data_IF_864009263614
#
_entry.id   IF_864009263614
#
_cell.length_a   1.000
_cell.length_b   1.000
_cell.length_c   1.000
_cell.angle_alpha   90.00
_cell.angle_beta   90.00
_cell.angle_gamma   90.00
#
_symmetry.space_group_name_H-M   'P 1'
#
loop_
_entity.id
_entity.type
_entity.pdbx_description
1 polymer ?
#
# COMPACT_ATOMS: atom_id res chain seq x y z
N UNK A 1 33.28 6.75 -10.56
CA UNK A 1 31.94 7.00 -10.65
C UNK A 1 30.55 6.51 -9.34
N UNK A 2 31.03 7.39 -8.91
CA UNK A 2 29.81 7.10 -7.34
C UNK A 2 28.43 8.07 -7.52
N UNK A 3 27.31 6.88 -7.78
CA UNK A 3 26.31 7.93 -7.96
C UNK A 3 25.57 8.69 -6.80
N UNK A 4 25.83 9.51 -6.74
CA UNK A 4 25.86 11.09 -5.85
C UNK A 4 24.02 11.31 -6.29
N UNK A 5 23.09 10.41 -6.10
CA UNK A 5 21.71 10.56 -6.37
C UNK A 5 20.55 10.49 -5.53
N UNK A 6 20.84 9.73 -4.07
CA UNK A 6 19.57 9.57 -3.87
C UNK A 6 19.58 9.60 -2.32
N UNK A 7 20.71 9.85 -1.55
CA UNK A 7 20.90 10.03 -0.10
C UNK A 7 20.78 11.39 0.34
N UNK A 8 20.72 12.34 0.05
CA UNK A 8 19.95 13.41 0.21
C UNK A 8 18.70 13.98 0.88
N UNK A 9 18.17 12.45 1.67
CA UNK A 9 16.88 13.12 2.66
C UNK A 9 17.39 13.10 4.13
N UNK A 10 16.42 12.75 4.57
CA UNK A 10 16.29 12.70 6.40
C UNK A 10 17.09 11.88 6.76
N UNK A 11 18.11 10.96 5.79
CA UNK A 11 18.94 9.93 6.20
C UNK A 11 20.57 10.82 6.87
N UNK A 12 20.59 11.57 6.49
CA UNK A 12 21.85 12.26 7.25
C UNK A 12 21.80 13.40 8.34
N UNK A 13 20.24 13.27 8.56
CA UNK A 13 19.99 13.57 10.24
C UNK A 13 19.50 13.13 11.28
N UNK A 14 19.05 11.49 10.81
CA UNK A 14 18.36 10.35 11.71
C UNK A 14 19.77 9.91 11.85
N UNK A 15 19.75 9.11 12.93
CA UNK A 15 20.33 7.53 13.27
C UNK A 15 19.56 6.50 11.78
N UNK A 16 20.59 5.86 11.69
CA UNK A 16 20.32 4.91 10.85
C UNK A 16 20.01 3.51 11.31
N UNK A 17 19.71 3.27 12.16
CA UNK A 17 18.69 2.30 13.10
C UNK A 17 17.50 2.74 12.92
N UNK A 18 17.00 4.00 13.31
CA UNK A 18 16.17 4.69 13.39
C UNK A 18 15.44 4.77 11.71
N UNK A 19 16.09 5.32 11.04
CA UNK A 19 15.60 5.13 9.68
C UNK A 19 15.16 4.17 8.97
N UNK A 20 16.28 2.80 8.73
CA UNK A 20 16.04 1.51 8.38
C UNK A 20 14.55 1.14 9.10
N UNK A 21 14.70 1.50 10.06
CA UNK A 21 13.11 0.94 10.51
C UNK A 21 11.67 1.64 9.86
N UNK A 22 11.82 2.96 10.58
CA UNK A 22 10.74 3.33 9.66
C UNK A 22 10.82 3.46 8.24
N UNK A 23 11.61 3.09 7.44
CA UNK A 23 11.45 3.18 6.16
C UNK A 23 10.90 1.75 6.23
N UNK A 24 11.20 1.17 6.65
CA UNK A 24 10.39 -0.53 6.34
C UNK A 24 8.86 -0.38 6.65
N UNK A 25 8.49 0.17 8.02
CA UNK A 25 7.25 0.39 8.12
C UNK A 25 6.41 1.52 7.19
N UNK A 26 7.36 2.30 6.48
CA UNK A 26 6.84 3.23 5.56
C UNK A 26 6.78 2.25 4.11
N UNK A 27 7.61 1.15 4.09
CA UNK A 27 7.46 0.44 2.65
C UNK A 27 5.92 -0.62 2.97
N UNK A 28 5.69 -1.44 4.40
CA UNK A 28 4.63 -1.50 4.55
C UNK A 28 3.29 -1.08 4.05
N UNK A 29 3.48 0.08 5.04
CA UNK A 29 2.31 1.03 5.08
C UNK A 29 1.61 1.65 3.40
N UNK A 30 2.63 1.97 2.29
CA UNK A 30 2.68 1.76 1.00
C UNK A 30 1.62 0.41 0.36
N UNK A 31 2.11 -0.81 0.86
CA UNK A 31 1.42 -1.78 0.30
C UNK A 31 0.24 -1.72 0.58
N UNK A 32 -0.06 -1.50 1.90
CA UNK A 32 -1.61 -1.16 2.91
C UNK A 32 -2.34 -0.70 2.16
N UNK A 33 -1.36 0.70 1.93
CA UNK A 33 -2.57 1.79 1.33
C UNK A 33 -2.93 1.36 -0.05
N UNK A 34 -2.52 0.62 -0.97
CA UNK A 34 -2.28 -0.08 -1.72
C UNK A 34 -3.76 -0.91 -2.08
N UNK A 35 -3.71 -1.48 -1.44
CA UNK A 35 -4.92 -2.96 -0.92
C UNK A 35 -6.16 -2.06 -0.49
N UNK A 36 -6.06 -1.20 0.63
CA UNK A 36 -7.10 -0.41 0.94
C UNK A 36 -7.39 0.38 -0.61
N UNK A 37 -6.83 1.51 -1.34
CA UNK A 37 -7.37 1.67 -2.63
C UNK A 37 -8.28 0.68 -3.17
N UNK A 38 -7.43 -0.09 -3.79
CA UNK A 38 -7.79 -1.49 -4.60
C UNK A 38 -9.19 -1.81 -3.84
N UNK A 39 -9.25 -2.24 -2.99
CA UNK A 39 -10.18 -2.82 -2.16
C UNK A 39 -11.49 -1.41 -2.23
N UNK A 40 -11.43 -0.35 -1.80
CA UNK A 40 -12.72 0.74 -2.06
C UNK A 40 -13.29 0.83 -3.45
N UNK A 41 -12.24 0.93 -4.31
CA UNK A 41 -12.35 1.10 -5.86
C UNK A 41 -13.37 0.07 -6.55
N UNK A 42 -13.28 -1.20 -6.02
CA UNK A 42 -13.74 -2.56 -6.67
C UNK A 42 -15.04 -2.19 -5.57
N UNK A 43 -15.17 -2.19 -4.29
CA UNK A 43 -16.17 -2.75 -3.85
C UNK A 43 -17.66 -1.17 -3.54
N UNK A 44 -17.12 0.00 -4.17
CA UNK A 44 -17.71 1.16 -4.95
C UNK A 44 -17.92 0.84 -6.49
N UNK A 45 -17.40 0.03 -7.12
CA UNK A 45 -17.60 -0.12 -8.48
C UNK A 45 -18.70 -1.26 -8.66
N UNK A 46 -18.79 -1.97 -7.87
CA UNK A 46 -20.32 -3.14 -7.61
C UNK A 46 -21.31 -2.84 -7.55
N UNK A 47 -21.31 -1.40 -7.27
CA UNK A 47 -22.83 -0.59 -6.44
C UNK A 47 -22.42 0.43 -7.21
N UNK A 48 -21.44 1.38 -7.85
CA UNK A 48 -21.58 2.57 -8.09
C UNK A 48 -22.18 2.30 -10.18
N UNK A 49 -22.10 0.90 -10.17
CA UNK A 49 -21.89 1.00 -11.88
C UNK A 49 -21.17 1.41 -13.10
N UNK A 50 -20.42 2.04 -12.27
CA UNK A 50 -19.53 3.20 -13.54
C UNK A 50 -18.16 3.06 -13.54
N UNK A 51 -17.32 2.62 -14.61
CA UNK A 51 -16.27 2.24 -14.86
C UNK A 51 -15.09 3.39 -14.32
N UNK A 52 -14.12 2.41 -14.22
CA UNK A 52 -12.43 3.24 -13.33
C UNK A 52 -12.22 3.79 -14.63
N UNK A 53 -11.76 5.27 -14.41
CA UNK A 53 -11.52 6.28 -15.01
C UNK A 53 -10.29 5.45 -15.68
N UNK A 54 -9.39 5.29 -16.68
CA UNK A 54 -8.36 5.24 -17.46
C UNK A 54 -7.19 5.58 -16.73
N UNK A 55 -7.17 6.81 -16.19
CA UNK A 55 -5.92 7.63 -15.90
C UNK A 55 -5.80 7.32 -14.26
N UNK A 56 -6.41 6.40 -13.91
CA UNK A 56 -5.68 5.54 -12.63
C UNK A 56 -5.45 4.15 -12.85
N UNK A 57 -4.44 4.46 -12.01
CA UNK A 57 -3.90 2.68 -12.18
C UNK A 57 -5.08 1.70 -11.66
N UNK A 58 -4.88 0.60 -12.52
CA UNK A 58 -6.02 -0.47 -12.55
C UNK A 58 -5.52 -1.45 -11.54
N UNK A 59 -7.09 -1.61 -10.87
CA UNK A 59 -6.35 -2.50 -9.24
C UNK A 59 -6.08 -3.79 -9.43
N UNK A 60 -5.03 -4.12 -9.16
CA UNK A 60 -3.93 -5.08 -9.24
C UNK A 60 -4.49 -6.69 -8.45
N UNK A 61 -5.37 -6.06 -7.67
CA UNK A 61 -5.82 -7.32 -6.65
C UNK A 61 -7.74 -7.64 -7.03
N UNK A 62 -8.26 -8.99 -6.66
CA UNK A 62 -9.60 -8.84 -6.64
C UNK A 62 -10.20 -9.02 -5.09
N UNK A 63 -11.40 -8.19 -5.67
CA UNK A 63 -12.29 -7.68 -4.22
C UNK A 63 -12.58 -8.97 -3.23
N UNK A 64 -12.47 -10.48 -3.83
CA UNK A 64 -12.66 -11.51 -3.51
C UNK A 64 -11.68 -12.23 -2.42
N UNK A 65 -10.71 -11.87 -2.83
CA UNK A 65 -9.47 -12.19 -2.43
C UNK A 65 -8.99 -11.01 -1.02
N UNK A 66 -9.27 -9.93 -1.33
CA UNK A 66 -9.19 -8.87 -0.45
C UNK A 66 -10.03 -9.75 0.73
N UNK A 67 -11.64 -9.37 0.80
CA UNK A 67 -12.42 -10.17 1.73
C UNK A 67 -12.09 -10.89 2.50
N UNK A 68 -11.59 -12.25 1.89
CA UNK A 68 -11.05 -13.31 2.31
C UNK A 68 -9.92 -12.92 3.35
N UNK A 69 -8.79 -12.38 2.75
CA UNK A 69 -7.71 -11.91 3.83
C UNK A 69 -8.31 -11.02 4.65
N UNK A 70 -9.01 -10.25 5.16
CA UNK A 70 -9.68 -9.58 6.16
C UNK A 70 -10.51 -10.67 6.85
N UNK A 71 -10.96 -11.48 6.48
CA UNK A 71 -11.58 -12.19 7.39
C UNK A 71 -10.71 -13.28 8.05
N UNK A 72 -9.72 -13.73 7.24
CA UNK A 72 -8.73 -14.52 8.50
C UNK A 72 -8.32 -13.71 9.21
N UNK A 73 -7.69 -12.94 8.89
CA UNK A 73 -6.98 -11.53 10.05
C UNK A 73 -7.82 -11.37 10.85
N UNK A 74 -9.17 -11.31 10.83
CA UNK A 74 -10.51 -11.03 12.05
C UNK A 74 -10.50 -12.30 12.77
N UNK A 75 -10.11 -13.04 12.20
CA UNK A 75 -10.30 -14.76 13.04
C UNK A 75 -8.86 -15.00 13.46
N UNK A 76 -7.85 -14.40 12.98
CA UNK A 76 -6.80 -14.87 14.22
C UNK A 76 -6.15 -13.92 15.54
N UNK A 77 -7.34 -12.93 15.48
CA UNK A 77 -7.84 -12.10 16.46
C UNK A 77 -8.31 -12.29 17.60
N UNK A 78 -9.13 -13.22 17.60
CA UNK A 78 -10.05 -13.75 18.03
C UNK A 78 -9.40 -15.09 19.11
#
# INVERSE_FOLDING_TARGET
>A
MRIIGFDYGIKSFVDSERFFHVQRTLRDQCRHAQIWKDACLLYFQQFGRQPIPYDIERPVFNLDDLIKSDLKMQKEKL
#
